data_IF_174968184003
#
_entry.id   IF_174968184003
#
_cell.length_a   1.000
_cell.length_b   1.000
_cell.length_c   1.000
_cell.angle_alpha   90.00
_cell.angle_beta   90.00
_cell.angle_gamma   90.00
#
_symmetry.space_group_name_H-M   'P 1'
#
loop_
_entity.id
_entity.type
_entity.pdbx_description
1 polymer ?
#
# COMPACT_ATOMS: atom_id res chain seq x y z
N UNK A 1 2.92 10.51 -14.55
CA UNK A 1 3.36 9.95 -15.74
C UNK A 1 2.38 8.50 -15.93
N UNK A 2 2.51 7.66 -14.85
CA UNK A 2 1.20 6.77 -14.70
C UNK A 2 0.27 6.72 -15.18
N UNK A 3 -0.50 7.55 -15.56
CA UNK A 3 -1.97 7.83 -17.09
C UNK A 3 -1.77 7.89 -18.14
N UNK A 4 -0.39 8.45 -18.51
CA UNK A 4 0.05 8.61 -19.60
C UNK A 4 0.46 7.29 -20.21
N UNK A 5 0.75 6.35 -19.25
CA UNK A 5 1.41 5.39 -19.66
C UNK A 5 0.37 3.85 -19.43
N UNK A 6 -0.67 4.27 -18.80
CA UNK A 6 -1.67 3.56 -19.20
C UNK A 6 -1.82 2.43 -20.02
N UNK A 7 -2.00 3.10 -21.59
CA UNK A 7 -2.25 2.28 -22.70
C UNK A 7 -1.20 0.99 -23.06
N UNK A 8 0.01 1.59 -22.17
CA UNK A 8 1.42 0.54 -22.93
C UNK A 8 1.16 -0.32 -21.97
N UNK A 9 0.80 -0.14 -20.90
CA UNK A 9 0.38 -1.33 -19.85
C UNK A 9 -0.52 -2.06 -20.42
N UNK A 10 -1.71 -2.02 -20.71
CA UNK A 10 -2.72 -2.69 -21.27
C UNK A 10 -2.40 -3.45 -22.24
N UNK A 11 -1.48 -2.53 -23.34
CA UNK A 11 -0.97 -3.49 -24.71
C UNK A 11 -0.14 -4.62 -24.03
N UNK A 12 0.92 -4.43 -22.99
CA UNK A 12 1.83 -5.64 -22.30
C UNK A 12 1.18 -6.49 -21.83
N UNK A 13 0.41 -5.95 -20.77
CA UNK A 13 -0.47 -6.97 -20.15
C UNK A 13 -1.40 -7.99 -20.88
N UNK A 14 -2.35 -7.37 -22.24
CA UNK A 14 -2.71 -8.07 -23.10
C UNK A 14 -2.16 -9.36 -23.68
N UNK A 15 -0.93 -8.54 -23.85
CA UNK A 15 -0.25 -9.73 -25.07
C UNK A 15 0.92 -10.66 -24.14
N UNK A 16 0.97 -10.27 -22.69
CA UNK A 16 1.70 -11.45 -21.90
C UNK A 16 0.52 -12.61 -20.81
N UNK A 17 -0.76 -11.91 -21.08
CA UNK A 17 -1.38 -12.46 -20.30
C UNK A 17 -1.14 -12.32 -18.66
N UNK A 18 -1.42 -14.39 -18.35
CA UNK A 18 -1.05 -14.33 -17.06
C UNK A 18 0.47 -14.43 -16.39
N UNK A 19 1.50 -14.41 -17.31
CA UNK A 19 2.48 -14.35 -17.29
C UNK A 19 3.42 -12.63 -16.98
N UNK A 20 2.15 -11.65 -17.02
CA UNK A 20 2.16 -10.56 -16.71
C UNK A 20 2.64 -10.26 -15.22
N UNK A 21 2.29 -10.83 -14.63
CA UNK A 21 1.95 -10.37 -12.84
C UNK A 21 4.07 -10.87 -12.52
N UNK A 22 3.61 -12.33 -12.78
CA UNK A 22 5.43 -12.79 -12.33
C UNK A 22 6.73 -12.06 -12.93
N UNK A 23 5.83 -11.51 -14.11
CA UNK A 23 7.34 -10.48 -15.03
C UNK A 23 7.23 -9.09 -14.26
N UNK A 24 6.20 -8.12 -13.88
CA UNK A 24 6.25 -7.06 -13.31
C UNK A 24 7.42 -7.46 -12.01
N UNK A 25 7.09 -8.60 -11.27
CA UNK A 25 7.42 -8.62 -10.13
C UNK A 25 8.79 -8.94 -9.92
N UNK A 26 9.36 -9.59 -10.97
CA UNK A 26 11.32 -9.72 -10.97
C UNK A 26 11.49 -8.46 -11.36
N UNK A 27 11.00 -7.41 -12.53
CA UNK A 27 11.18 -6.22 -12.94
C UNK A 27 11.23 -5.23 -11.40
N UNK A 28 10.61 -5.33 -10.78
CA UNK A 28 10.31 -3.97 -9.47
C UNK A 28 11.48 -4.53 -8.53
N UNK A 29 11.68 -6.12 -8.18
CA UNK A 29 13.18 -6.72 -7.70
C UNK A 29 14.31 -5.97 -8.30
N UNK A 30 14.31 -5.92 -9.47
CA UNK A 30 15.89 -5.18 -10.23
C UNK A 30 16.40 -4.26 -9.64
N UNK A 31 15.70 -2.97 -9.74
CA UNK A 31 15.94 -1.99 -9.22
C UNK A 31 16.98 -2.25 -7.95
N UNK A 32 16.30 -2.95 -6.72
CA UNK A 32 17.17 -2.98 -5.47
C UNK A 32 18.30 -4.15 -5.80
N UNK A 33 18.09 -4.58 -6.16
CA UNK A 33 19.00 -5.71 -6.77
C UNK A 33 20.68 -5.02 -7.50
N UNK A 34 20.13 -3.86 -8.59
CA UNK A 34 20.91 -3.25 -8.86
C UNK A 34 22.07 -1.74 -8.15
N UNK A 35 21.06 -1.90 -7.12
CA UNK A 35 21.72 -0.76 -6.17
C UNK A 35 22.71 -1.15 -5.58
N UNK A 36 22.80 -2.76 -5.13
CA UNK A 36 23.57 -4.01 -4.58
C UNK A 36 25.10 -3.47 -5.21
N UNK A 37 24.97 -3.24 -6.74
CA UNK A 37 25.75 -3.30 -7.78
C UNK A 37 26.43 -1.69 -8.52
N UNK A 38 26.14 -0.69 -7.59
CA UNK A 38 26.12 0.38 -8.19
C UNK A 38 25.49 0.84 -8.86
N UNK A 39 24.27 0.54 -8.70
CA UNK A 39 22.76 1.39 -9.43
C UNK A 39 22.75 1.33 -10.60
N UNK A 40 21.99 1.29 -11.51
CA UNK A 40 21.45 1.94 -12.79
C UNK A 40 20.46 2.86 -12.98
N UNK A 41 20.53 4.08 -12.94
CA UNK A 41 19.79 5.18 -12.94
C UNK A 41 18.51 4.88 -13.68
N UNK A 42 18.83 4.25 -15.04
CA UNK A 42 17.23 3.93 -15.48
C UNK A 42 15.93 3.15 -14.75
N UNK A 43 16.58 2.27 -14.12
CA UNK A 43 15.98 1.33 -13.56
C UNK A 43 15.42 1.90 -12.16
N UNK A 44 15.57 3.12 -12.16
CA UNK A 44 14.90 4.24 -10.85
C UNK A 44 13.43 4.68 -11.39
N UNK A 45 13.01 4.30 -12.88
CA UNK A 45 12.10 4.73 -12.98
C UNK A 45 11.05 3.01 -13.13
N UNK A 46 11.43 1.95 -12.71
CA UNK A 46 10.93 0.67 -12.46
C UNK A 46 10.45 0.67 -10.76
N UNK A 47 10.89 1.68 -9.95
CA UNK A 47 10.29 1.44 -8.78
C UNK A 47 9.40 2.04 -7.92
N UNK A 48 9.11 1.64 -6.92
CA UNK A 48 7.77 1.63 -6.46
C UNK A 48 5.92 1.30 -7.19
N UNK A 49 5.76 3.22 -7.14
CA UNK A 49 4.82 3.50 -7.57
C UNK A 49 4.21 2.87 -9.09
N UNK A 50 5.39 2.92 -10.31
CA UNK A 50 5.04 2.45 -11.30
C UNK A 50 5.12 0.98 -11.33
N UNK A 51 5.63 0.34 -10.69
CA UNK A 51 5.65 -1.13 -10.92
C UNK A 51 4.39 -1.60 -9.91
N UNK A 52 3.90 -1.42 -8.78
CA UNK A 52 2.89 -1.37 -8.04
C UNK A 52 1.60 -1.09 -9.23
N UNK A 53 1.28 -0.34 -9.49
CA UNK A 53 0.69 0.11 -10.63
C UNK A 53 0.26 -0.88 -12.07
N UNK A 54 1.94 -1.40 -12.12
CA UNK A 54 1.77 -2.26 -13.15
C UNK A 54 0.83 -3.42 -12.65
N UNK A 55 1.37 -4.16 -10.99
CA UNK A 55 1.21 -5.42 -10.68
C UNK A 55 -0.26 -5.19 -10.48
N UNK A 56 -1.05 -4.09 -10.54
CA UNK A 56 -2.17 -3.82 -9.79
C UNK A 56 -3.38 -3.82 -11.45
N UNK A 57 -2.76 -3.59 -12.34
CA UNK A 57 -3.11 -3.83 -13.33
C UNK A 57 -3.24 -5.11 -14.05
N UNK A 58 -2.20 -5.56 -14.16
CA UNK A 58 -2.00 -7.03 -14.63
C UNK A 58 -3.18 -8.18 -14.21
N UNK A 59 -3.37 -7.95 -12.14
CA UNK A 59 -4.40 -7.91 -11.51
C UNK A 59 -5.90 -8.37 -12.15
N UNK A 60 -6.33 -6.53 -12.36
CA UNK A 60 -7.45 -6.06 -12.70
C UNK A 60 -7.69 -6.59 -13.86
N UNK A 61 -6.69 -6.66 -14.90
CA UNK A 61 -7.19 -7.09 -16.44
C UNK A 61 -6.98 -8.78 -16.80
N UNK A 62 -6.45 -9.52 -15.91
CA UNK A 62 -6.44 -11.10 -16.26
C UNK A 62 -7.30 -11.57 -14.91
N UNK A 63 -8.24 -10.64 -14.44
CA UNK A 63 -9.27 -11.05 -13.88
C UNK A 63 -9.05 -12.35 -12.36
N UNK A 64 -7.98 -12.17 -12.02
CA UNK A 64 -7.58 -12.73 -10.71
C UNK A 64 -8.46 -12.59 -9.70
N UNK A 65 -8.88 -13.95 -9.50
CA UNK A 65 -10.08 -13.96 -8.35
C UNK A 65 -9.01 -13.68 -6.92
N UNK A 66 -9.19 -12.41 -5.99
CA UNK A 66 -8.13 -11.60 -5.26
C UNK A 66 -8.86 -12.17 -3.60
N UNK A 67 -10.18 -13.35 -3.90
CA UNK A 67 -10.62 -13.66 -3.04
C UNK A 67 -9.93 -14.80 -1.88
N UNK A 68 -8.98 -15.23 -2.95
CA UNK A 68 -8.02 -16.54 -2.16
C UNK A 68 -8.56 -17.63 -1.17
N UNK A 69 -10.04 -17.85 -1.84
CA UNK A 69 -10.73 -19.13 -1.00
C UNK A 69 -9.97 -20.34 -0.81
N UNK A 70 -9.05 -20.26 -1.64
CA UNK A 70 -8.14 -21.90 -1.73
C UNK A 70 -6.88 -21.79 -0.50
N UNK A 71 -6.56 -20.74 -0.14
CA UNK A 71 -5.62 -20.28 1.14
C UNK A 71 -6.50 -21.07 2.44
N UNK A 72 -5.39 -22.16 3.07
CA UNK A 72 -5.84 -22.25 4.25
C UNK A 72 -5.39 -21.74 5.31
N UNK A 73 -6.02 -21.89 6.93
CA UNK A 73 -5.24 -21.03 7.86
C UNK A 73 -3.99 -20.92 7.76
N UNK A 74 -3.40 -21.88 7.92
CA UNK A 74 -2.29 -22.49 8.09
C UNK A 74 -1.20 -21.50 7.20
N UNK A 75 -1.95 -22.07 5.83
CA UNK A 75 -0.71 -20.87 4.50
C UNK A 75 -0.69 -19.29 5.26
N UNK A 76 -1.87 -18.81 5.90
CA UNK A 76 -2.38 -17.48 6.15
C UNK A 76 -1.20 -16.97 7.10
N UNK A 77 -1.19 -17.92 8.26
CA UNK A 77 -0.22 -18.05 9.45
C UNK A 77 0.93 -18.13 9.01
N UNK A 78 1.47 -18.91 8.00
CA UNK A 78 3.30 -18.59 7.51
C UNK A 78 3.23 -17.31 6.84
N UNK A 79 2.06 -16.81 5.93
CA UNK A 79 2.46 -15.86 5.44
C UNK A 79 2.49 -14.36 6.15
N UNK A 80 1.72 -15.02 7.68
CA UNK A 80 2.07 -13.60 8.70
C UNK A 80 3.46 -13.59 9.12
N UNK A 81 3.75 -14.78 9.47
CA UNK A 81 5.17 -15.20 10.64
C UNK A 81 6.10 -14.47 9.07
N UNK A 82 5.99 -14.62 7.84
CA UNK A 82 7.33 -14.30 6.65
C UNK A 82 7.06 -12.99 6.63
N UNK A 83 5.88 -12.19 6.86
CA UNK A 83 5.70 -11.20 6.60
C UNK A 83 6.43 -10.26 8.07
N UNK A 84 6.32 -10.62 9.62
CA UNK A 84 6.89 -10.39 10.61
C UNK A 84 7.90 -10.15 10.34
N UNK A 85 8.71 -11.30 9.79
CA UNK A 85 9.86 -11.35 10.22
C UNK A 85 10.67 -10.61 8.80
N UNK A 86 9.96 -10.26 7.81
CA UNK A 86 10.83 -9.45 6.70
C UNK A 86 11.19 -7.77 7.61
N UNK A 87 9.62 -7.72 8.34
CA UNK A 87 9.62 -6.40 8.85
C UNK A 87 10.72 -6.01 9.84
N UNK A 88 10.38 -7.20 10.64
CA UNK A 88 11.69 -7.40 11.70
C UNK A 88 13.64 -7.04 11.03
N UNK A 89 13.70 -7.86 9.99
CA UNK A 89 14.92 -7.53 9.02
C UNK A 89 14.92 -5.76 8.48
N UNK A 90 13.88 -6.10 7.70
CA UNK A 90 14.06 -4.62 7.45
C UNK A 90 13.99 -3.16 8.62
N UNK A 91 13.69 -3.89 9.99
CA UNK A 91 13.73 -2.77 10.81
C UNK A 91 15.57 -3.06 11.28
N UNK A 92 16.13 -4.10 11.69
CA UNK A 92 17.41 -4.39 11.44
C UNK A 92 18.40 -3.56 10.49
N UNK A 93 18.21 -3.55 9.44
CA UNK A 93 18.89 -2.92 7.85
C UNK A 93 18.46 -1.77 8.33
N UNK A 94 17.91 -0.72 8.69
CA UNK A 94 17.99 0.65 9.11
C UNK A 94 18.84 1.05 9.89
N UNK A 95 19.38 0.42 10.73
CA UNK A 95 20.66 0.62 11.25
C UNK A 95 22.11 0.19 10.94
N UNK A 96 22.15 -0.02 9.52
CA UNK A 96 23.43 -0.56 8.72
C UNK A 96 23.88 0.43 7.78
N UNK A 97 24.42 0.22 6.89
CA UNK A 97 24.90 0.85 5.77
C UNK A 97 24.85 -0.16 4.78
N UNK A 98 24.04 -1.03 4.98
CA UNK A 98 24.11 -2.04 3.85
C UNK A 98 22.57 -2.07 3.15
N UNK A 99 23.23 -2.22 1.25
CA UNK A 99 22.38 -1.79 0.48
C UNK A 99 21.17 -2.35 -0.10
N UNK A 100 20.93 -3.39 1.06
CA UNK A 100 20.08 -3.99 1.52
C UNK A 100 18.44 -3.40 1.65
N UNK A 101 18.34 -2.19 2.05
CA UNK A 101 17.36 -1.70 2.62
C UNK A 101 15.82 -1.77 1.66
N UNK A 102 16.08 -1.43 0.58
CA UNK A 102 14.99 -1.40 -0.92
C UNK A 102 14.50 -2.49 -0.91
N UNK A 103 15.59 -3.35 -1.01
CA UNK A 103 15.05 -5.09 -1.26
C UNK A 103 14.22 -5.58 -0.29
N UNK A 104 14.56 -5.12 1.27
CA UNK A 104 14.48 -5.68 2.55
C UNK A 104 12.43 -5.39 2.10
N UNK A 105 12.62 -4.22 2.08
CA UNK A 105 10.82 -3.42 2.14
C UNK A 105 10.27 -3.82 0.91
N UNK A 106 10.84 -4.06 -0.27
CA UNK A 106 10.34 -4.81 -1.78
C UNK A 106 9.60 -6.20 -1.41
N UNK A 107 9.89 -6.65 -0.32
CA UNK A 107 10.22 -8.48 0.38
C UNK A 107 8.55 -8.05 1.46
N UNK A 108 8.79 -6.74 2.31
CA UNK A 108 7.87 -6.23 3.35
C UNK A 108 6.97 -6.29 2.57
N UNK A 109 6.46 -5.70 1.18
CA UNK A 109 5.48 -4.72 0.64
C UNK A 109 4.61 -6.33 -0.16
N UNK A 110 5.49 -7.48 -0.95
CA UNK A 110 5.35 -8.73 -1.49
C UNK A 110 4.27 -9.25 -0.75
N UNK A 111 5.14 -9.50 1.15
CA UNK A 111 4.47 -10.38 1.28
C UNK A 111 2.95 -9.52 2.86
N UNK A 112 3.10 -8.73 2.70
CA UNK A 112 2.29 -7.84 3.80
C UNK A 112 0.98 -7.42 2.97
N UNK A 113 0.86 -6.88 1.81
CA UNK A 113 -0.31 -6.81 0.98
C UNK A 113 -1.26 -7.96 0.79
N UNK A 114 -0.55 -9.44 0.34
CA UNK A 114 -1.13 -10.55 0.51
C UNK A 114 -1.64 -10.67 1.78
N UNK A 115 -1.37 -10.78 2.73
CA UNK A 115 -1.23 -10.98 4.36
C UNK A 115 -2.66 -9.83 4.52
N UNK A 116 -2.31 -8.76 4.38
CA UNK A 116 -3.48 -7.73 5.17
C UNK A 116 -4.97 -8.01 4.43
N UNK A 117 -4.97 -8.61 3.38
CA UNK A 117 -5.64 -8.26 2.51
C UNK A 117 -6.98 -9.86 2.46
N UNK A 118 -5.84 -11.00 3.01
CA UNK A 118 -6.41 -12.12 3.52
C UNK A 118 -7.14 -11.96 4.73
N UNK A 119 -6.26 -11.08 5.80
CA UNK A 119 -7.07 -10.81 7.35
C UNK A 119 -8.00 -10.46 7.29
N UNK A 120 -8.24 -9.11 6.34
CA UNK A 120 -9.85 -8.57 5.82
C UNK A 120 -10.48 -9.64 5.51
N UNK A 121 -10.21 -10.19 4.35
CA UNK A 121 -11.01 -11.24 3.85
C UNK A 121 -11.91 -12.01 4.73
N UNK A 122 -11.00 -12.57 6.02
CA UNK A 122 -11.81 -13.43 6.91
C UNK A 122 -12.46 -12.74 7.79
N UNK A 123 -12.25 -11.32 8.37
CA UNK A 123 -13.07 -10.94 9.02
C UNK A 123 -14.00 -10.52 8.75
N UNK A 124 -14.02 -9.66 7.52
CA UNK A 124 -15.15 -9.42 6.62
C UNK A 124 -15.90 -10.61 7.06
N UNK A 125 -15.87 -11.82 6.12
CA UNK A 125 -16.92 -13.24 6.98
C UNK A 125 -17.29 -13.12 8.11
N UNK A 126 -16.59 -13.03 9.12
CA UNK A 126 -17.14 -13.59 10.31
C UNK A 126 -18.18 -12.62 11.10
N UNK A 127 -17.98 -11.48 10.11
CA UNK A 127 -19.15 -10.08 10.65
C UNK A 127 -20.28 -9.66 10.25
N UNK A 128 -20.39 -10.17 8.95
CA UNK A 128 -21.28 -10.43 7.71
C UNK A 128 -21.87 -8.91 7.82
N UNK A 129 -21.18 -8.00 8.19
CA UNK A 129 -21.02 -6.67 8.14
C UNK A 129 -20.42 -5.69 7.07
N UNK A 130 -21.14 -5.46 5.97
CA UNK A 130 -20.33 -4.53 4.65
C UNK A 130 -19.77 -3.46 5.53
N UNK A 131 -18.57 -3.29 5.28
CA UNK A 131 -18.07 -2.05 6.46
C UNK A 131 -18.09 -1.06 5.56
N UNK A 132 -19.35 -0.01 6.34
CA UNK A 132 -19.50 1.19 5.86
C UNK A 132 -18.60 2.07 5.35
N UNK A 133 -17.68 2.09 6.16
CA UNK A 133 -16.27 3.07 5.82
C UNK A 133 -16.05 2.52 4.57
N UNK A 134 -15.94 1.20 3.40
CA UNK A 134 -14.96 1.03 2.39
C UNK A 134 -15.68 2.04 1.41
N UNK A 135 -16.47 2.61 1.62
CA UNK A 135 -17.53 4.37 0.72
C UNK A 135 -16.65 5.05 0.44
N UNK A 136 -15.78 5.56 1.66
CA UNK A 136 -15.10 6.57 1.62
C UNK A 136 -13.59 6.27 1.22
N UNK A 137 -13.01 5.01 0.64
CA UNK A 137 -11.66 4.78 1.04
C UNK A 137 -10.77 5.45 -0.24
N UNK A 138 -11.80 5.97 -1.06
CA UNK A 138 -10.67 6.62 -1.79
C UNK A 138 -10.59 8.28 -1.35
N UNK A 139 -11.70 8.58 -0.48
CA UNK A 139 -11.16 9.97 0.10
C UNK A 139 -10.08 10.06 0.80
N UNK A 140 -10.17 9.25 1.72
CA UNK A 140 -9.29 8.15 2.76
C UNK A 140 -7.78 8.27 2.17
N UNK A 141 -7.59 7.76 0.92
CA UNK A 141 -6.28 7.30 0.33
C UNK A 141 -6.31 8.69 -0.30
N UNK A 142 -6.64 9.94 -0.92
CA UNK A 142 -6.15 10.99 -1.34
C UNK A 142 -5.60 11.64 -0.37
N UNK A 143 -6.43 11.91 1.06
CA UNK A 143 -6.66 12.68 1.99
C UNK A 143 -5.83 12.23 3.06
N UNK A 144 -5.48 11.14 3.62
CA UNK A 144 -4.33 10.87 4.45
C UNK A 144 -3.11 11.11 4.74
N UNK A 145 -2.55 11.11 3.35
CA UNK A 145 -0.72 11.80 3.87
C UNK A 145 -0.83 13.43 4.25
N UNK A 146 -1.87 14.22 4.11
CA UNK A 146 -1.92 16.08 3.91
C UNK A 146 -2.06 15.62 5.50
N UNK A 147 -3.23 15.33 5.74
CA UNK A 147 -3.66 15.04 7.73
C UNK A 147 -2.57 14.70 8.52
N UNK A 148 -1.95 13.03 7.96
CA UNK A 148 -1.15 12.91 8.87
C UNK A 148 -0.01 13.83 8.59
N UNK A 149 0.61 14.75 7.91
CA UNK A 149 1.67 15.59 7.74
C UNK A 149 0.97 16.83 8.62
N UNK A 150 0.31 17.06 9.18
CA UNK A 150 -0.94 18.41 9.48
C UNK A 150 -0.29 17.51 11.14
N UNK A 151 -1.28 16.28 11.50
CA UNK A 151 -0.99 16.07 12.32
C UNK A 151 0.59 15.65 13.21
N UNK A 152 1.17 15.28 12.52
CA UNK A 152 2.44 15.13 13.11
C UNK A 152 3.40 16.38 13.32
N UNK A 153 3.21 17.41 12.59
CA UNK A 153 3.68 18.54 12.66
C UNK A 153 3.22 19.65 14.09
N UNK A 154 1.70 19.17 14.31
CA UNK A 154 1.28 19.47 15.33
C UNK A 154 1.58 19.23 17.00
N UNK A 155 1.48 17.50 16.59
CA UNK A 155 1.95 16.88 17.68
C UNK A 155 3.39 17.13 18.10
N UNK A 156 4.62 17.02 17.41
CA UNK A 156 6.11 17.55 17.93
C UNK A 156 6.70 19.17 17.90
N UNK A 157 5.06 20.00 17.46
CA UNK A 157 4.88 21.14 18.28
C UNK A 157 4.76 21.04 19.56
N UNK A 158 3.58 20.49 20.27
CA UNK A 158 3.45 20.44 21.56
C UNK A 158 4.10 19.35 22.60
N UNK A 159 4.38 18.64 22.10
CA UNK A 159 5.39 17.48 22.47
C UNK A 159 6.61 17.22 22.58
N UNK A 160 7.86 17.40 23.12
CA UNK A 160 9.00 17.23 23.06
C UNK A 160 9.23 16.03 22.15
N UNK A 161 10.50 15.87 21.16
CA UNK A 161 10.50 14.71 20.47
C UNK A 161 11.74 13.72 21.31
N UNK A 162 10.71 12.94 21.61
CA UNK A 162 11.54 11.52 22.38
C UNK A 162 11.15 10.22 21.91
N UNK A 163 12.02 9.04 22.49
CA UNK A 163 11.34 7.87 21.63
C UNK A 163 9.74 7.41 22.20
N UNK A 164 9.20 7.45 22.95
CA UNK A 164 8.28 7.59 23.35
C UNK A 164 6.84 8.64 23.23
N UNK A 165 7.73 9.50 22.31
CA UNK A 165 6.85 10.23 21.83
C UNK A 165 6.68 10.10 20.70
N UNK A 166 7.79 9.53 20.06
CA UNK A 166 7.21 9.33 18.23
C UNK A 166 6.52 7.35 18.40
N UNK A 167 6.51 6.68 19.38
CA UNK A 167 6.23 5.35 19.20
C UNK A 167 4.75 5.75 19.34
N UNK A 168 3.98 6.56 20.62
CA UNK A 168 2.94 6.94 20.60
C UNK A 168 2.62 7.46 19.52
N UNK A 169 3.12 9.03 18.69
CA UNK A 169 2.31 9.17 17.63
C UNK A 169 2.11 7.94 16.33
N UNK A 170 3.08 6.91 16.40
CA UNK A 170 3.04 6.44 15.33
C UNK A 170 2.11 5.45 15.45
N UNK A 171 1.09 5.05 16.46
CA UNK A 171 -0.29 4.08 16.79
C UNK A 171 -0.89 5.13 16.58
N UNK A 172 -1.08 6.29 17.05
CA UNK A 172 -2.70 7.48 16.70
C UNK A 172 -2.51 7.64 16.06
N UNK A 173 -1.96 8.11 15.02
CA UNK A 173 -1.91 8.96 13.97
C UNK A 173 -2.86 8.56 12.98
N UNK A 174 -2.27 6.99 12.67
CA UNK A 174 -3.60 6.69 11.42
C UNK A 174 -5.05 6.53 12.13
N UNK A 175 -5.00 6.51 13.41
CA UNK A 175 -6.71 6.36 13.65
C UNK A 175 -7.28 7.35 13.56
N UNK A 176 -6.44 8.60 14.46
CA UNK A 176 -6.85 10.34 14.44
C UNK A 176 -6.99 10.34 12.52
N UNK A 177 -6.19 9.93 11.70
CA UNK A 177 -6.02 10.51 9.97
C UNK A 177 -7.21 9.52 9.59
N UNK A 178 -7.66 8.67 9.53
CA UNK A 178 -8.50 8.16 9.03
C UNK A 178 -9.97 8.43 9.71
N UNK A 179 -10.24 8.68 11.16
CA UNK A 179 -11.16 9.49 11.81
C UNK A 179 -12.07 10.84 11.15
N UNK A 180 -10.87 11.64 11.10
CA UNK A 180 -10.58 13.29 10.29
C UNK A 180 -10.79 12.46 9.34
N UNK A 181 -10.70 11.62 8.49
CA UNK A 181 -10.80 11.82 6.93
C UNK A 181 -12.29 11.33 6.80
N UNK A 182 -12.56 10.06 7.47
CA UNK A 182 -14.56 9.54 7.27
C UNK A 182 -15.12 11.22 7.79
N UNK A 183 -14.71 11.70 8.90
CA UNK A 183 -15.88 13.05 9.30
C UNK A 183 -15.80 13.84 8.12
N UNK A 184 -14.70 14.51 7.29
CA UNK A 184 -14.47 15.53 6.78
C UNK A 184 -15.48 15.02 5.57
N UNK A 185 -15.05 13.84 5.27
CA UNK A 185 -15.49 12.96 3.43
C UNK A 185 -17.35 13.03 3.63
N UNK A 186 -17.80 12.65 5.19
CA UNK A 186 -19.29 12.68 5.60
C UNK A 186 -19.76 13.74 5.74
N UNK A 187 -19.03 14.94 6.32
CA UNK A 187 -19.21 16.40 5.83
C UNK A 187 -19.84 17.04 4.60
N UNK A 188 -18.71 16.46 3.38
CA UNK A 188 -18.50 16.89 2.23
C UNK A 188 -19.46 16.23 1.09
N UNK A 189 -19.78 14.98 1.80
CA UNK A 189 -21.00 14.36 1.13
C UNK A 189 -22.32 15.24 1.74
N UNK A 190 -22.75 15.45 2.61
CA UNK A 190 -23.89 15.75 2.61
C UNK A 190 -24.05 17.24 2.33
N UNK A 191 -23.12 18.52 2.84
CA UNK A 191 -22.99 19.39 2.35
C UNK A 191 -22.70 20.14 0.62
N UNK A 192 -21.76 19.57 0.70
CA UNK A 192 -21.02 19.54 -0.94
C UNK A 192 -20.92 18.46 -1.42
N UNK A 193 -22.14 17.39 -2.05
CA UNK A 193 -22.04 16.72 -2.60
C UNK A 193 -21.69 17.03 -4.08
N UNK A 194 -21.93 17.43 -5.26
CA UNK A 194 -21.03 17.75 -6.17
C UNK A 194 -19.45 17.90 -6.00
N UNK A 195 -19.11 18.69 -5.62
CA UNK A 195 -17.77 19.00 -4.85
C UNK A 195 -17.31 17.62 -4.45
N UNK A 196 -17.60 16.72 -3.49
CA UNK A 196 -17.17 15.46 -3.18
C UNK A 196 -17.29 14.67 -4.57
N UNK A 197 -17.87 14.38 -5.48
CA UNK A 197 -18.03 13.60 -6.08
C UNK A 197 -16.97 14.03 -7.52
N UNK A 198 -16.79 15.14 -7.51
CA UNK A 198 -15.26 16.10 -8.35
C UNK A 198 -13.79 15.08 -7.29
N UNK A 199 -13.86 15.62 -6.33
CA UNK A 199 -12.44 14.67 -5.81
C UNK A 199 -12.67 13.10 -5.80
N UNK A 200 -13.51 12.47 -5.89
CA UNK A 200 -13.86 10.80 -5.84
C UNK A 200 -13.92 10.45 -6.81
N UNK A 201 -14.19 11.08 -8.23
CA UNK A 201 -14.16 10.52 -9.60
C UNK A 201 -15.19 10.02 -10.03
N UNK A 202 -17.07 10.47 -9.19
CA UNK A 202 -18.36 10.19 -9.27
C UNK A 202 -18.18 8.80 -8.94
N UNK A 203 -17.73 8.24 -7.77
CA UNK A 203 -17.87 7.03 -7.14
C UNK A 203 -18.34 7.14 -5.44
#
# INVERSE_FOLDING_TARGET
LDVLLTPVFYYIIKSLGKKSLPIFVVIWFLYPISEMFGGVWILQIFNYPFMLFGIGAALAINKVDLRFKSVTENQVVVIGIIYILACAVRAALMYTDLPLLDLAENVVILFGVPFMWLLYDRIDNIKNKKFKMAKYGIFIYFFHIPFQSILKKIWFKVMPMSNMSSLIIFFVAPVITITVCVLVAMFLRRFMYRFYEILTGGR
#
